data_IF_987016121140
#
_entry.id   IF_987016121140
#
_cell.length_a   1.000
_cell.length_b   1.000
_cell.length_c   1.000
_cell.angle_alpha   90.00
_cell.angle_beta   90.00
_cell.angle_gamma   90.00
#
_symmetry.space_group_name_H-M   'P 1'
#
loop_
_entity.id
_entity.type
_entity.pdbx_description
1 polymer ?
#
# COMPACT_ATOMS: atom_id res chain seq x y z
N UNK A 1 18.64 21.89 5.72
CA UNK A 1 16.78 21.99 5.51
C UNK A 1 16.20 22.30 7.11
N UNK A 2 15.31 23.15 6.95
CA UNK A 2 14.82 23.35 7.82
C UNK A 2 13.76 22.10 7.99
N UNK A 3 13.29 21.33 8.96
CA UNK A 3 12.15 20.62 9.75
C UNK A 3 10.79 21.56 9.61
N UNK A 4 9.57 20.46 9.18
CA UNK A 4 8.09 20.98 9.25
C UNK A 4 8.31 21.17 10.22
N UNK A 5 8.79 20.32 11.75
CA UNK A 5 8.57 20.48 13.10
C UNK A 5 9.41 22.19 13.69
N UNK A 6 10.38 22.63 12.78
CA UNK A 6 10.71 24.12 12.48
C UNK A 6 9.82 25.23 12.56
N UNK A 7 8.58 25.12 12.12
CA UNK A 7 7.23 26.12 11.44
C UNK A 7 6.64 25.37 12.35
N UNK A 8 5.85 23.96 12.47
CA UNK A 8 4.50 23.20 12.86
C UNK A 8 4.80 22.70 14.38
N UNK A 9 4.35 23.02 15.74
CA UNK A 9 4.44 21.94 16.89
C UNK A 9 4.75 20.86 16.16
N UNK A 10 5.47 19.90 16.70
CA UNK A 10 5.73 18.30 16.43
C UNK A 10 3.95 17.87 16.78
N UNK A 11 3.84 17.94 18.28
CA UNK A 11 2.13 17.69 19.17
C UNK A 11 1.38 17.93 17.83
N UNK A 12 1.38 19.11 17.12
CA UNK A 12 0.02 19.25 15.99
C UNK A 12 0.24 18.26 14.49
N UNK A 13 1.49 18.07 14.25
CA UNK A 13 1.75 16.73 13.15
C UNK A 13 1.31 15.76 13.28
N UNK A 14 1.93 15.49 14.40
CA UNK A 14 1.55 13.96 15.43
C UNK A 14 -0.25 13.80 15.56
N UNK A 15 -0.62 14.89 15.83
CA UNK A 15 -2.65 14.55 15.88
C UNK A 15 -2.95 14.33 14.54
N UNK A 16 -2.64 15.35 13.71
CA UNK A 16 -3.18 15.20 12.50
C UNK A 16 -2.35 14.14 11.95
N UNK A 17 -1.38 13.02 12.14
CA UNK A 17 -1.11 12.20 11.31
C UNK A 17 -2.31 10.97 11.67
N UNK A 18 -2.62 10.84 13.19
CA UNK A 18 -3.32 10.01 13.96
C UNK A 18 -4.90 10.16 14.11
N UNK A 19 -5.62 11.65 13.61
CA UNK A 19 -6.77 11.80 13.47
C UNK A 19 -7.52 12.38 12.75
N UNK A 20 -6.65 12.93 11.33
CA UNK A 20 -7.21 13.33 10.35
C UNK A 20 -8.03 12.27 9.91
N UNK A 21 -9.06 12.92 9.76
CA UNK A 21 -10.01 12.04 8.54
C UNK A 21 -9.92 12.21 6.78
N UNK A 22 -9.50 13.28 6.39
CA UNK A 22 -8.51 13.85 4.88
C UNK A 22 -7.81 13.12 4.74
N UNK A 23 -6.59 12.90 5.53
CA UNK A 23 -5.62 11.74 5.19
C UNK A 23 -5.79 10.34 5.85
N UNK A 24 -6.65 10.21 6.33
CA UNK A 24 -7.52 8.55 6.06
C UNK A 24 -7.62 8.30 4.86
N UNK A 25 -8.67 9.03 4.58
CA UNK A 25 -9.46 8.98 3.18
C UNK A 25 -8.63 9.15 2.10
N UNK A 26 -7.56 9.98 2.07
CA UNK A 26 -6.54 9.61 1.13
C UNK A 26 -5.60 8.69 1.33
N UNK A 27 -5.48 7.97 2.36
CA UNK A 27 -4.51 6.46 2.17
C UNK A 27 -5.37 5.59 2.06
N UNK A 28 -7.10 5.21 1.96
CA UNK A 28 -7.99 4.93 1.87
C UNK A 28 -7.72 4.62 -0.02
N UNK A 29 -7.91 5.42 -0.53
CA UNK A 29 -8.03 6.36 -1.69
C UNK A 29 -6.71 5.09 -2.58
N UNK A 30 -6.00 5.40 -2.48
CA UNK A 30 -4.01 5.29 -2.06
C UNK A 30 -4.26 3.76 -2.65
N UNK A 31 -4.84 3.12 -1.21
CA UNK A 31 -4.44 1.87 -0.91
C UNK A 31 -5.55 0.98 -1.92
N UNK A 32 -6.63 1.46 -2.59
CA UNK A 32 -8.19 1.18 -3.34
C UNK A 32 -7.07 1.13 -4.92
N UNK A 33 -6.13 1.90 -5.29
CA UNK A 33 -5.71 2.17 -6.28
C UNK A 33 -4.36 1.03 -6.84
N UNK A 34 -3.48 0.53 -5.16
CA UNK A 34 -2.56 -0.02 -5.23
C UNK A 34 -3.57 -1.61 -5.00
N UNK A 35 -4.65 -1.84 -4.18
CA UNK A 35 -5.53 -3.27 -4.86
C UNK A 35 -5.79 -3.19 -6.36
N UNK A 36 -6.45 -2.63 -7.07
CA UNK A 36 -7.20 -2.29 -8.50
C UNK A 36 -5.79 -2.66 -9.34
N UNK A 37 -4.34 -2.26 -9.23
CA UNK A 37 -3.47 -1.94 -9.82
C UNK A 37 -2.89 -3.95 -9.77
N UNK A 38 -2.81 -4.29 -8.48
CA UNK A 38 -1.54 -5.94 -8.11
C UNK A 38 -2.73 -6.49 -8.40
N UNK A 39 -4.76 -6.16 -8.42
CA UNK A 39 -5.47 -7.46 -9.14
C UNK A 39 -5.52 -7.17 -10.62
N UNK A 40 -4.76 -6.39 -11.28
CA UNK A 40 -4.82 -6.20 -12.54
C UNK A 40 -3.80 -6.69 -13.47
N UNK A 41 -2.29 -6.68 -12.51
CA UNK A 41 -1.26 -7.74 -13.28
C UNK A 41 -1.42 -9.04 -12.06
N UNK A 42 -1.81 -9.38 -11.24
CA UNK A 42 -2.08 -10.93 -10.69
C UNK A 42 -2.41 -12.09 -11.86
N UNK A 43 -1.61 -13.18 -11.43
CA UNK A 43 -1.84 -14.44 -12.27
C UNK A 43 -3.03 -14.68 -11.92
N UNK A 44 -4.15 -15.40 -12.92
CA UNK A 44 -4.99 -15.90 -12.83
C UNK A 44 -5.41 -17.19 -13.06
N UNK A 45 -5.46 -18.33 -11.92
CA UNK A 45 -5.76 -19.71 -11.93
C UNK A 45 -7.32 -19.48 -11.56
N UNK A 46 -7.73 -19.85 -10.47
CA UNK A 46 -9.02 -20.33 -10.19
C UNK A 46 -9.57 -18.66 -9.62
N UNK A 47 -9.11 -17.40 -9.75
CA UNK A 47 -9.11 -16.39 -9.61
C UNK A 47 -9.15 -16.38 -7.80
N UNK A 48 -8.77 -17.10 -6.88
CA UNK A 48 -9.08 -16.86 -5.62
C UNK A 48 -7.81 -15.71 -5.09
N UNK A 49 -6.42 -15.97 -5.40
CA UNK A 49 -5.77 -15.20 -5.02
C UNK A 49 -6.04 -13.85 -5.48
N UNK A 50 -6.27 -13.69 -6.82
CA UNK A 50 -6.29 -11.66 -7.09
C UNK A 50 -7.80 -11.50 -6.22
N UNK A 51 -8.92 -12.10 -6.06
CA UNK A 51 -10.03 -12.12 -5.02
C UNK A 51 -9.68 -11.53 -3.62
N UNK A 52 -8.47 -12.25 -3.16
CA UNK A 52 -7.76 -12.35 -1.68
C UNK A 52 -6.82 -11.08 -1.47
N UNK A 53 -6.38 -10.17 -2.67
CA UNK A 53 -5.79 -8.89 -2.30
C UNK A 53 -6.73 -8.07 -2.12
N UNK A 54 -6.85 -7.62 -1.29
CA UNK A 54 -7.35 -6.31 -0.50
C UNK A 54 -7.00 -5.27 0.69
N UNK A 55 -7.62 -4.47 0.88
CA UNK A 55 -7.65 -3.31 1.69
C UNK A 55 -7.88 -3.59 3.50
N UNK A 56 -6.62 -3.47 3.95
CA UNK A 56 -6.99 -3.58 5.29
C UNK A 56 -6.79 -2.27 6.36
N UNK A 57 -7.75 -2.52 7.28
CA UNK A 57 -7.23 -1.25 8.58
C UNK A 57 -6.98 -2.02 9.30
N UNK A 58 -6.33 -1.00 10.11
CA UNK A 58 -5.06 -1.48 11.31
C UNK A 58 -5.54 0.18 12.46
N UNK A 59 -6.27 -0.56 13.33
CA UNK A 59 -6.65 0.80 14.55
C UNK A 59 -7.50 1.53 13.71
N UNK A 60 -6.82 3.48 14.21
CA UNK A 60 -7.63 4.38 13.82
C UNK A 60 -7.24 5.00 12.18
N UNK A 61 -6.19 4.84 12.43
CA UNK A 61 -5.11 6.19 10.87
C UNK A 61 -4.12 4.92 10.33
N UNK A 62 -4.30 3.61 10.50
CA UNK A 62 -3.44 2.48 9.29
C UNK A 62 -4.51 2.22 8.51
N UNK A 63 -3.66 2.14 7.46
CA UNK A 63 -4.09 1.78 5.90
C UNK A 63 -3.29 0.41 5.60
N UNK A 64 -3.35 -0.26 4.90
CA UNK A 64 -2.48 -1.19 4.42
C UNK A 64 -3.17 -2.28 3.49
N UNK A 65 -2.87 -2.75 2.05
CA UNK A 65 -3.13 -3.98 1.17
C UNK A 65 -2.39 -5.05 1.72
N UNK A 66 -3.41 -6.32 1.60
CA UNK A 66 -3.25 -7.77 2.48
C UNK A 66 -3.59 -8.60 1.01
N UNK A 67 -2.44 -9.42 0.60
CA UNK A 67 -3.04 -10.95 0.53
C UNK A 67 -3.22 -11.89 1.48
N UNK A 68 -4.72 -12.82 1.25
CA UNK A 68 -5.02 -13.46 2.07
C UNK A 68 -5.25 -14.85 1.88
N UNK A 69 -4.83 -15.12 0.07
CA UNK A 69 -4.84 -17.05 -0.17
C UNK A 69 -3.63 -17.36 0.45
N UNK A 70 -3.24 -18.36 1.24
CA UNK A 70 -1.95 -19.17 1.63
C UNK A 70 -1.17 -19.35 0.41
N UNK A 71 -1.47 -19.22 -0.54
CA UNK A 71 -0.76 -19.47 -1.25
C UNK A 71 0.20 -18.06 -1.62
N UNK A 72 -0.13 -16.93 -1.46
CA UNK A 72 0.21 -15.70 -1.45
C UNK A 72 1.72 -15.17 -1.12
N UNK A 73 2.46 -16.15 0.13
CA UNK A 73 3.97 -16.04 -0.10
C UNK A 73 4.91 -16.07 -1.48
N UNK A 74 4.29 -17.36 -2.51
CA UNK A 74 5.37 -17.69 -3.58
C UNK A 74 4.83 -16.54 -4.27
N UNK A 75 3.36 -15.93 -4.38
CA UNK A 75 3.08 -15.41 -5.72
C UNK A 75 3.60 -13.47 -5.25
N UNK A 76 3.38 -13.55 -4.47
CA UNK A 76 3.22 -12.16 -3.41
C UNK A 76 5.31 -11.71 -2.83
N UNK A 77 6.05 -12.83 -3.43
CA UNK A 77 7.40 -12.73 -2.94
C UNK A 77 7.84 -13.03 -3.94
N UNK A 78 7.79 -13.95 -4.97
CA UNK A 78 8.28 -14.61 -6.01
C UNK A 78 9.32 -15.65 -5.45
N UNK A 79 9.68 -16.31 -6.55
CA UNK A 79 10.96 -17.27 -5.85
C UNK A 79 12.12 -16.45 -5.97
N UNK A 80 13.15 -17.24 -4.99
CA UNK A 80 14.42 -16.47 -4.96
C UNK A 80 15.56 -15.87 -6.38
N UNK A 81 14.79 -17.13 -7.39
CA UNK A 81 15.53 -17.02 -8.57
C UNK A 81 14.47 -16.04 -9.44
N UNK A 82 13.15 -15.59 -9.15
CA UNK A 82 12.45 -14.59 -9.79
C UNK A 82 11.98 -13.38 -9.20
N UNK A 83 12.54 -12.63 -7.82
CA UNK A 83 11.38 -12.10 -6.96
C UNK A 83 11.41 -10.65 -8.12
N UNK A 84 11.69 -9.95 -9.43
CA UNK A 84 10.98 -9.40 -10.03
C UNK A 84 9.26 -9.18 -10.60
N UNK A 85 8.76 -10.86 -10.60
CA UNK A 85 7.92 -11.36 -11.33
C UNK A 85 6.81 -11.20 -10.30
N UNK A 86 7.34 -11.26 -8.75
CA UNK A 86 6.64 -10.88 -7.79
C UNK A 86 5.67 -9.72 -7.93
N UNK A 87 4.15 -10.17 -8.02
CA UNK A 87 3.09 -9.12 -7.55
C UNK A 87 3.14 -7.99 -6.90
N UNK A 88 3.90 -8.15 -5.59
CA UNK A 88 4.28 -7.15 -4.90
C UNK A 88 4.89 -6.13 -4.97
N UNK A 89 6.39 -6.78 -5.68
CA UNK A 89 7.47 -5.54 -5.98
C UNK A 89 6.66 -5.13 -7.37
N UNK A 90 6.42 -5.73 -8.06
CA UNK A 90 6.12 -4.86 -9.24
C UNK A 90 5.14 -3.90 -8.88
N UNK A 91 4.45 -3.81 -8.01
CA UNK A 91 3.32 -3.13 -7.45
C UNK A 91 4.30 -2.25 -6.39
N UNK A 92 5.04 -2.72 -5.47
CA UNK A 92 5.85 -1.63 -5.27
C UNK A 92 6.77 -0.43 -6.15
N UNK A 93 7.26 -1.27 -6.94
CA UNK A 93 7.64 -0.63 -8.17
C UNK A 93 6.99 0.85 -8.98
N UNK A 94 5.76 0.26 -8.88
CA UNK A 94 4.88 1.24 -9.65
C UNK A 94 4.21 2.32 -8.50
N UNK A 95 4.19 2.14 -7.65
CA UNK A 95 3.73 3.54 -6.63
C UNK A 95 4.68 4.06 -5.80
N UNK A 96 6.08 3.56 -5.45
CA UNK A 96 7.58 3.97 -4.60
C UNK A 96 8.57 4.93 -6.00
N UNK A 97 7.65 5.43 -7.31
CA UNK A 97 8.66 6.50 -8.11
C UNK A 97 9.06 7.66 -7.91
N UNK A 98 9.86 8.26 -7.73
CA UNK A 98 9.94 9.91 -7.02
C UNK A 98 9.27 10.63 -7.98
N UNK A 99 8.05 10.68 -8.60
CA UNK A 99 7.48 11.76 -9.46
C UNK A 99 5.53 11.25 -9.66
N UNK A 100 5.01 10.60 -8.84
CA UNK A 100 3.54 10.44 -8.53
C UNK A 100 3.48 10.88 -7.17
N UNK A 101 3.47 12.45 -6.95
CA UNK A 101 2.73 13.28 -5.67
C UNK A 101 1.97 12.52 -5.50
N UNK A 102 2.04 12.16 -3.83
CA UNK A 102 1.09 12.21 -3.22
C UNK A 102 1.20 12.56 -1.60
N UNK A 103 1.03 13.54 -1.85
CA UNK A 103 1.65 14.70 -0.56
C UNK A 103 1.76 14.13 0.89
#
# INVERSE_FOLDING_TARGET
>A
MAKLSDFIPQSEIDDYLENSEDLLEGKLELAREVVEYARSISPEDTGEYKAGIKVRRYGRAGVGVVWTDPKSNIIEYGTEDTPEFAVRARTEAHFNHPGSGAL
#
